data_IF_501402931355
#
_entry.id   IF_501402931355
#
_cell.length_a   1.000
_cell.length_b   1.000
_cell.length_c   1.000
_cell.angle_alpha   90.00
_cell.angle_beta   90.00
_cell.angle_gamma   90.00
#
_symmetry.space_group_name_H-M   'P 1'
#
loop_
_entity.id
_entity.type
_entity.pdbx_description
1 polymer ?
#
# COMPACT_ATOMS: atom_id res chain seq x y z
N UNK A 1 21.86 -26.17 1.73
CA UNK A 1 20.54 -26.67 1.34
C UNK A 1 19.52 -26.04 1.70
N UNK A 2 19.63 -25.72 3.05
CA UNK A 2 18.91 -24.83 4.17
C UNK A 2 18.13 -23.36 3.28
N UNK A 3 19.09 -22.76 2.75
CA UNK A 3 18.51 -21.38 2.28
C UNK A 3 17.84 -21.88 0.47
N UNK A 4 18.33 -22.81 -0.17
CA UNK A 4 16.98 -23.24 -1.08
C UNK A 4 16.16 -23.90 -0.78
N UNK A 5 15.86 -24.46 -0.17
CA UNK A 5 14.86 -24.96 0.51
C UNK A 5 13.53 -23.95 1.09
N UNK A 6 14.25 -22.55 1.72
CA UNK A 6 13.81 -21.61 2.54
C UNK A 6 13.24 -20.60 1.71
N UNK A 7 14.34 -20.41 0.43
CA UNK A 7 13.85 -20.00 -0.81
C UNK A 7 12.36 -20.26 -2.00
N UNK A 8 12.57 -21.54 -2.30
CA UNK A 8 11.40 -22.14 -2.54
C UNK A 8 10.27 -22.10 -2.07
N UNK A 9 10.24 -22.54 -0.77
CA UNK A 9 9.24 -22.53 0.20
C UNK A 9 8.52 -20.94 0.10
N UNK A 10 9.03 -20.22 0.61
CA UNK A 10 8.28 -18.25 0.52
C UNK A 10 8.26 -18.27 -0.85
N UNK A 11 8.55 -18.58 -1.97
CA UNK A 11 8.09 -18.87 -2.95
C UNK A 11 6.99 -19.18 -3.73
N UNK A 12 6.95 -20.49 -2.69
CA UNK A 12 5.48 -21.18 -3.16
C UNK A 12 4.40 -20.83 -1.92
N UNK A 13 4.81 -20.23 -0.77
CA UNK A 13 3.51 -19.23 -0.14
C UNK A 13 3.54 -18.21 -0.60
N UNK A 14 4.25 -17.53 -1.31
CA UNK A 14 3.81 -15.98 -1.54
C UNK A 14 3.05 -16.54 -2.72
N UNK A 15 3.61 -17.08 -4.09
CA UNK A 15 2.23 -17.38 -4.91
C UNK A 15 0.84 -18.17 -4.39
N UNK A 16 0.95 -18.96 -3.39
CA UNK A 16 -0.25 -19.64 -3.02
C UNK A 16 -0.85 -18.18 -2.91
N UNK A 17 -0.58 -17.44 -1.90
CA UNK A 17 -1.49 -16.25 -1.09
C UNK A 17 -1.75 -15.18 -2.08
N UNK A 18 -0.99 -15.01 -3.33
CA UNK A 18 -1.15 -14.16 -4.19
C UNK A 18 -2.75 -15.02 -4.63
N UNK A 19 -2.15 -16.12 -5.05
CA UNK A 19 -3.64 -16.89 -5.86
C UNK A 19 -5.01 -17.06 -5.34
N UNK A 20 -5.11 -16.96 -3.56
CA UNK A 20 -6.13 -17.00 -2.72
C UNK A 20 -6.53 -15.20 -2.88
N UNK A 21 -5.56 -14.49 -2.97
CA UNK A 21 -6.52 -12.85 -2.75
C UNK A 21 -6.53 -12.60 -4.02
N UNK A 22 -6.05 -13.33 -5.23
CA UNK A 22 -6.77 -12.86 -6.85
C UNK A 22 -8.03 -13.82 -7.10
N UNK A 23 -8.22 -14.91 -6.41
CA UNK A 23 -9.44 -15.66 -6.23
C UNK A 23 -10.82 -15.02 -5.51
N UNK A 24 -10.33 -13.94 -3.90
CA UNK A 24 -11.13 -13.58 -3.49
C UNK A 24 -11.67 -12.08 -4.16
N UNK A 25 -10.37 -11.62 -4.59
CA UNK A 25 -11.13 -10.32 -5.56
C UNK A 25 -11.28 -10.74 -6.89
N UNK A 26 -11.75 -11.58 -7.49
CA UNK A 26 -12.71 -12.40 -8.51
C UNK A 26 -11.64 -12.66 -9.90
N UNK A 27 -10.68 -12.42 -9.77
CA UNK A 27 -9.24 -11.73 -10.99
C UNK A 27 -9.89 -13.10 -12.15
N UNK A 28 -10.63 -14.44 -11.37
CA UNK A 28 -10.74 -15.95 -11.70
C UNK A 28 -11.76 -15.10 -13.21
N UNK A 29 -12.87 -14.50 -13.00
CA UNK A 29 -13.84 -14.30 -13.80
C UNK A 29 -13.51 -13.21 -14.99
N UNK A 30 -12.37 -12.61 -15.29
CA UNK A 30 -11.94 -12.34 -16.38
C UNK A 30 -10.89 -13.33 -17.38
N UNK A 31 -11.34 -14.97 -16.84
CA UNK A 31 -10.69 -15.75 -17.24
C UNK A 31 -11.82 -15.99 -18.55
N UNK A 32 -12.36 -16.02 -20.01
CA UNK A 32 -13.28 -16.56 -20.53
C UNK A 32 -13.05 -17.35 -20.88
N UNK A 33 -13.86 -18.49 -21.68
CA UNK A 33 -14.00 -19.74 -22.74
C UNK A 33 -12.69 -19.40 -24.02
N UNK A 34 -12.70 -18.44 -24.33
CA UNK A 34 -11.85 -17.73 -25.79
C UNK A 34 -10.54 -17.03 -25.23
N UNK A 35 -10.23 -17.16 -23.72
CA UNK A 35 -9.37 -16.39 -22.86
C UNK A 35 -9.08 -15.28 -22.34
N UNK A 36 -8.21 -14.39 -22.03
CA UNK A 36 -8.42 -13.64 -21.03
C UNK A 36 -8.82 -12.07 -21.64
N UNK A 37 -10.24 -11.67 -20.81
CA UNK A 37 -10.54 -10.60 -21.19
C UNK A 37 -9.61 -9.08 -20.39
N UNK A 38 -8.45 -9.22 -21.61
CA UNK A 38 -7.77 -7.95 -21.29
C UNK A 38 -8.48 -6.58 -21.08
N UNK A 39 -9.61 -6.30 -21.74
CA UNK A 39 -10.04 -4.70 -21.43
C UNK A 39 -10.85 -4.57 -19.89
N UNK A 40 -11.20 -5.41 -19.62
CA UNK A 40 -11.84 -5.88 -18.22
C UNK A 40 -10.85 -5.94 -17.07
N UNK A 41 -10.04 -6.65 -17.42
CA UNK A 41 -8.51 -7.22 -16.67
C UNK A 41 -7.95 -5.62 -16.42
N UNK A 42 -7.74 -4.59 -16.93
CA UNK A 42 -7.09 -3.51 -17.12
C UNK A 42 -7.78 -2.46 -16.53
N UNK A 43 -9.42 -2.64 -16.37
CA UNK A 43 -9.78 -1.78 -15.74
C UNK A 43 -10.48 -2.56 -14.75
N UNK A 44 -10.42 -3.31 -14.03
CA UNK A 44 -10.24 -4.20 -12.69
C UNK A 44 -8.58 -3.32 -12.21
N UNK A 45 -7.68 -3.13 -13.02
CA UNK A 45 -6.76 -3.09 -12.31
C UNK A 45 -6.25 -1.48 -12.12
N UNK A 46 -7.24 -0.79 -12.64
CA UNK A 46 -7.04 0.35 -12.97
C UNK A 46 -7.83 1.34 -11.25
N UNK A 47 -8.99 0.57 -11.65
CA UNK A 47 -9.79 1.06 -10.29
C UNK A 47 -9.47 0.25 -9.08
N UNK A 48 -8.86 -0.95 -8.87
CA UNK A 48 -7.89 -1.04 -7.73
C UNK A 48 -6.54 -0.94 -7.76
N UNK A 49 -5.92 -0.65 -8.45
CA UNK A 49 -4.51 0.47 -8.20
C UNK A 49 -4.77 1.48 -7.71
N UNK A 50 -5.73 2.33 -8.41
CA UNK A 50 -5.46 4.01 -8.31
C UNK A 50 -6.60 4.19 -7.04
N UNK A 51 -7.19 3.09 -6.77
CA UNK A 51 -8.13 3.33 -5.94
C UNK A 51 -7.86 3.03 -5.01
N UNK A 52 -6.77 1.89 -4.22
CA UNK A 52 -5.71 1.59 -3.51
C UNK A 52 -4.75 2.73 -3.67
N UNK A 53 -3.85 3.34 -3.89
CA UNK A 53 -2.84 4.19 -4.10
C UNK A 53 -3.83 5.03 -3.61
N UNK A 54 -4.80 5.98 -3.74
CA UNK A 54 -6.15 7.28 -3.11
C UNK A 54 -6.10 7.06 -2.03
N UNK A 55 -6.62 6.13 -1.34
CA UNK A 55 -6.73 5.53 0.03
C UNK A 55 -5.82 5.60 0.75
N UNK A 56 -4.32 4.52 0.06
CA UNK A 56 -3.42 4.76 1.05
C UNK A 56 -2.63 6.20 1.19
N UNK A 57 -2.64 7.17 0.47
CA UNK A 57 -2.36 8.55 0.36
C UNK A 57 -2.50 9.59 1.06
N UNK A 58 -4.46 9.30 1.26
CA UNK A 58 -5.35 9.77 2.11
C UNK A 58 -4.67 9.22 3.43
N UNK A 59 -4.59 7.87 3.87
CA UNK A 59 -4.09 7.61 5.01
C UNK A 59 -2.61 7.69 5.74
N UNK A 60 -1.94 8.22 4.60
CA UNK A 60 -0.61 8.50 4.55
C UNK A 60 -0.06 9.39 6.10
N UNK A 61 -0.89 11.03 5.51
CA UNK A 61 -0.43 12.34 6.31
C UNK A 61 -0.58 11.48 7.47
N UNK A 62 -2.12 11.42 8.39
CA UNK A 62 -2.78 11.20 9.49
C UNK A 62 -2.07 9.85 10.54
N UNK A 63 -1.86 8.83 9.43
CA UNK A 63 -0.69 7.96 9.78
C UNK A 63 0.38 8.28 10.37
N UNK A 64 0.98 9.26 9.71
CA UNK A 64 2.35 9.60 10.09
C UNK A 64 2.54 10.07 11.15
N UNK A 65 1.57 10.60 11.33
CA UNK A 65 1.39 12.00 12.23
C UNK A 65 1.36 11.29 13.80
N UNK A 66 0.29 10.33 13.46
CA UNK A 66 0.14 9.49 15.13
C UNK A 66 1.48 8.18 15.03
N UNK A 67 1.64 7.41 14.48
CA UNK A 67 2.86 6.61 14.47
C UNK A 67 4.62 7.45 14.82
N UNK A 68 4.36 8.62 14.61
CA UNK A 68 5.76 8.78 14.69
C UNK A 68 5.57 10.05 16.08
N UNK A 69 4.75 10.62 17.00
CA UNK A 69 3.80 10.96 17.97
C UNK A 69 4.37 12.81 18.01
N UNK A 70 4.10 12.88 16.87
CA UNK A 70 4.14 14.57 16.21
C UNK A 70 3.41 15.58 17.12
N UNK A 71 4.18 16.37 17.62
CA UNK A 71 3.44 17.49 18.41
C UNK A 71 3.56 18.55 17.50
N UNK A 72 2.34 19.18 17.21
CA UNK A 72 2.16 20.15 16.43
C UNK A 72 2.17 21.33 17.09
N UNK A 73 3.26 22.14 16.81
CA UNK A 73 3.60 23.72 17.25
C UNK A 73 2.43 24.83 16.25
N UNK A 74 1.22 25.29 16.84
CA UNK A 74 0.55 26.03 16.20
C UNK A 74 0.73 27.71 16.36
N UNK A 75 1.00 27.63 17.96
CA UNK A 75 1.97 28.69 18.43
C UNK A 75 2.77 28.43 19.66
N UNK A 76 4.33 28.75 19.06
CA UNK A 76 5.24 28.88 19.90
C UNK A 76 5.36 29.37 21.17
N UNK A 77 5.08 28.76 22.46
CA UNK A 77 5.03 29.20 23.38
C UNK A 77 6.95 29.40 24.29
N UNK A 78 8.05 28.93 23.76
CA UNK A 78 9.09 28.85 24.07
C UNK A 78 9.86 29.54 22.90
N UNK A 79 10.91 30.24 23.42
CA UNK A 79 12.18 30.72 22.46
C UNK A 79 12.61 29.33 21.46
N UNK A 80 12.50 28.82 22.20
CA UNK A 80 13.26 27.34 21.10
C UNK A 80 12.18 26.45 20.00
N UNK A 81 10.83 26.71 20.26
CA UNK A 81 9.71 26.52 19.49
C UNK A 81 9.50 27.72 18.38
N UNK A 82 9.70 29.01 18.85
CA UNK A 82 10.05 30.46 18.64
C UNK A 82 11.08 30.00 16.87
N UNK A 83 11.87 29.59 17.92
CA UNK A 83 13.22 29.75 16.35
C UNK A 83 12.97 27.93 15.46
N UNK A 84 12.61 27.02 16.27
CA UNK A 84 12.18 26.17 15.00
C UNK A 84 11.36 26.41 13.95
N UNK A 85 9.93 27.37 14.48
CA UNK A 85 9.59 27.44 13.53
C UNK A 85 10.24 28.68 12.65
N UNK A 86 10.51 29.26 12.83
CA UNK A 86 11.14 30.41 12.07
C UNK A 86 12.56 29.65 11.44
N UNK A 87 13.11 28.97 11.19
CA UNK A 87 13.77 28.01 10.88
C UNK A 87 13.39 27.40 9.38
N UNK A 88 12.38 27.22 10.14
CA UNK A 88 12.14 26.10 8.84
C UNK A 88 10.64 26.25 8.12
N UNK A 89 10.53 27.33 8.26
CA UNK A 89 9.20 28.05 7.52
C UNK A 89 9.86 28.87 5.94
#
# INVERSE_FOLDING_TARGET
MKRILLFVLTNVMVVAVLGVVASLLGVNRFLTANGLNLGALLGFALVMGFGGAIISLLISKPMAKWTAGLRMIDNPQNADEAWIVQTVR
#
